data_IF_441056997814
#
_entry.id   IF_441056997814
#
_cell.length_a   1.000
_cell.length_b   1.000
_cell.length_c   1.000
_cell.angle_alpha   90.00
_cell.angle_beta   90.00
_cell.angle_gamma   90.00
#
_symmetry.space_group_name_H-M   'P 1'
#
loop_
_entity.id
_entity.type
_entity.pdbx_description
1 polymer ?
#
# COMPACT_ATOMS: atom_id res chain seq x y z
N UNK A 1 5.23 -11.48 5.64
CA UNK A 1 4.71 -10.53 6.20
C UNK A 1 3.16 -10.05 5.86
N UNK A 2 2.06 -9.91 6.54
CA UNK A 2 0.61 -10.26 6.14
C UNK A 2 0.12 -8.67 5.47
N UNK A 3 0.10 -8.99 4.73
CA UNK A 3 -0.43 -7.03 3.73
C UNK A 3 -2.13 -6.97 4.76
N UNK A 4 -2.54 -7.97 5.02
CA UNK A 4 -4.07 -7.61 5.68
C UNK A 4 -4.04 -7.02 7.00
N UNK A 5 -2.64 -7.57 7.82
CA UNK A 5 -2.08 -7.12 8.75
C UNK A 5 -1.86 -5.34 8.49
N UNK A 6 -1.10 -5.57 8.01
CA UNK A 6 -1.28 -3.68 7.33
C UNK A 6 -1.53 -3.01 7.12
N UNK A 7 -2.83 -3.53 5.74
CA UNK A 7 -4.27 -2.79 6.01
C UNK A 7 -4.85 -2.87 6.92
N UNK A 8 -5.34 -3.19 8.00
CA UNK A 8 -6.07 -3.10 9.53
C UNK A 8 -5.43 -2.27 10.00
N UNK A 9 -4.05 -2.28 10.29
CA UNK A 9 -3.44 -1.67 11.12
C UNK A 9 -3.41 0.09 10.76
N UNK A 10 -3.25 0.29 9.28
CA UNK A 10 -3.58 1.77 8.40
C UNK A 10 -4.93 1.81 8.62
N UNK A 11 -5.96 1.15 8.41
CA UNK A 11 -7.59 1.48 8.56
C UNK A 11 -7.53 1.81 10.19
N UNK A 12 -7.16 1.24 11.18
CA UNK A 12 -7.16 1.73 12.46
C UNK A 12 -6.86 2.94 12.50
N UNK A 13 -5.81 3.79 11.58
CA UNK A 13 -5.20 5.21 11.89
C UNK A 13 -6.37 5.91 10.97
N UNK A 14 -7.21 5.64 10.26
CA UNK A 14 -7.78 6.84 9.87
C UNK A 14 -7.47 6.46 8.26
N UNK A 15 -6.98 5.56 7.59
CA UNK A 15 -6.33 5.43 6.31
C UNK A 15 -7.05 4.56 5.59
N UNK A 16 -7.83 4.85 4.56
CA UNK A 16 -8.18 3.49 3.46
C UNK A 16 -7.40 2.81 2.75
N UNK A 17 -7.36 1.77 2.60
CA UNK A 17 -6.21 1.08 1.45
C UNK A 17 -7.24 0.41 1.02
N UNK A 18 -6.22 0.50 -0.41
CA UNK A 18 -6.85 -0.70 -1.27
C UNK A 18 -5.52 -1.21 -2.12
N UNK A 19 -5.82 -2.29 -2.48
CA UNK A 19 -4.81 -3.62 -2.80
C UNK A 19 -5.21 -4.19 -3.87
N UNK A 20 -5.00 -4.32 -4.97
CA UNK A 20 -6.10 -5.09 -5.76
C UNK A 20 -4.62 -6.02 -6.85
N UNK A 21 -5.09 -6.69 -7.69
CA UNK A 21 -3.96 -6.96 -8.53
C UNK A 21 -5.02 -7.11 -10.33
N UNK A 22 -4.30 -6.65 -11.32
CA UNK A 22 -5.10 -6.09 -12.32
C UNK A 22 -4.57 -7.22 -13.62
N UNK A 23 -5.98 -8.06 -14.02
CA UNK A 23 -6.02 -9.39 -14.92
C UNK A 23 -4.94 -8.79 -15.91
N UNK A 24 -5.58 -7.73 -16.44
CA UNK A 24 -4.77 -7.14 -17.96
C UNK A 24 -3.31 -7.57 -17.52
N UNK A 25 -2.95 -6.82 -16.54
CA UNK A 25 -1.42 -6.08 -16.28
C UNK A 25 -0.92 -7.49 -16.05
N UNK A 26 -1.00 -8.27 -15.55
CA UNK A 26 -0.92 -9.68 -14.67
C UNK A 26 -0.44 -10.55 -15.92
N UNK A 27 -1.31 -10.48 -17.09
CA UNK A 27 -1.01 -11.74 -18.07
C UNK A 27 -0.32 -10.86 -19.12
N UNK A 28 0.23 -9.43 -19.67
CA UNK A 28 1.11 -8.72 -20.14
C UNK A 28 2.45 -8.53 -18.91
N UNK A 29 2.67 -9.26 -17.99
CA UNK A 29 3.43 -8.93 -16.94
C UNK A 29 3.96 -8.04 -16.42
N UNK A 30 3.09 -6.89 -16.49
CA UNK A 30 3.50 -5.40 -16.76
C UNK A 30 3.00 -4.35 -15.32
N UNK A 31 3.51 -5.16 -14.13
CA UNK A 31 3.25 -3.84 -12.53
C UNK A 31 1.90 -4.40 -12.39
N UNK A 32 1.44 -5.56 -12.31
CA UNK A 32 0.10 -5.87 -12.28
C UNK A 32 -0.69 -5.53 -10.71
N UNK A 33 0.11 -5.40 -9.79
CA UNK A 33 -0.42 -5.16 -8.36
C UNK A 33 -0.17 -3.81 -8.03
N UNK A 34 -1.36 -2.95 -7.68
CA UNK A 34 -1.56 -1.42 -7.40
C UNK A 34 -1.75 -1.47 -5.84
N UNK A 35 -1.58 -1.06 -5.27
CA UNK A 35 -1.43 -0.52 -3.37
C UNK A 35 -1.38 0.86 -3.72
N UNK A 36 -2.86 1.61 -3.12
CA UNK A 36 -3.29 2.77 -2.85
C UNK A 36 -4.04 3.11 -1.54
N UNK A 37 -3.55 4.39 -0.77
CA UNK A 37 -3.52 4.43 0.57
C UNK A 37 -3.60 5.69 0.37
N UNK A 38 -5.16 6.18 1.55
CA UNK A 38 -5.63 7.75 1.06
C UNK A 38 -6.46 7.82 2.72
N UNK A 39 -6.45 9.20 2.98
CA UNK A 39 -7.39 9.70 4.06
C UNK A 39 -6.75 10.94 4.67
N UNK A 40 -7.58 11.17 5.75
CA UNK A 40 -7.57 12.49 6.20
C UNK A 40 -5.63 12.43 6.91
N UNK A 41 -5.48 11.11 7.66
CA UNK A 41 -3.90 11.23 8.24
C UNK A 41 -2.87 11.90 7.02
N UNK A 42 -3.17 11.41 5.63
CA UNK A 42 -2.28 12.32 4.58
C UNK A 42 -2.74 13.15 4.16
N UNK A 43 -3.18 14.30 4.67
CA UNK A 43 -3.05 15.57 4.13
C UNK A 43 -3.28 15.88 2.94
N UNK A 44 -4.26 17.07 2.91
CA UNK A 44 -4.85 17.72 1.62
C UNK A 44 -4.90 16.70 0.18
N UNK A 45 -5.39 15.57 0.59
CA UNK A 45 -5.59 14.56 -0.50
C UNK A 45 -4.51 14.22 -1.40
N UNK A 46 -3.02 14.02 -0.47
CA UNK A 46 -2.36 13.07 -0.65
C UNK A 46 -2.33 11.39 -0.50
N UNK A 47 -1.94 11.08 -1.91
CA UNK A 47 -2.72 9.65 -2.30
C UNK A 47 -1.45 8.87 -2.05
N UNK A 48 -1.08 7.93 -1.67
CA UNK A 48 0.22 7.19 -2.00
C UNK A 48 -0.12 5.67 -2.66
N UNK A 49 0.16 5.98 -3.69
CA UNK A 49 0.22 4.88 -4.99
C UNK A 49 1.26 4.10 -5.69
N UNK A 50 1.08 2.95 -5.79
CA UNK A 50 2.23 2.18 -6.38
C UNK A 50 1.79 0.96 -7.10
N UNK A 51 2.10 0.69 -8.59
CA UNK A 51 2.10 -0.08 -9.11
C UNK A 51 3.40 -1.29 -9.05
N UNK A 52 3.78 -2.57 -9.11
CA UNK A 52 4.70 -3.07 -8.99
C UNK A 52 4.50 -4.84 -9.54
N UNK A 53 5.55 -5.21 -9.65
CA UNK A 53 5.46 -6.74 -9.97
C UNK A 53 4.95 -7.57 -8.95
N UNK A 54 5.37 -7.36 -8.31
CA UNK A 54 4.63 -7.87 -7.17
C UNK A 54 3.91 -7.38 -5.74
N UNK A 55 3.08 -8.49 -4.84
CA UNK A 55 3.49 -7.58 -3.73
C UNK A 55 4.25 -7.32 -2.95
N UNK A 56 5.16 -8.21 -2.75
CA UNK A 56 6.72 -7.44 -1.85
C UNK A 56 6.93 -6.19 -2.48
N UNK A 57 6.86 -6.56 -3.79
CA UNK A 57 7.40 -5.16 -4.16
C UNK A 57 7.05 -3.79 -3.86
N UNK A 58 5.25 -3.41 -3.63
CA UNK A 58 4.70 -2.92 -3.49
C UNK A 58 4.86 -2.50 -1.90
N UNK A 59 5.29 -3.49 -1.35
CA UNK A 59 5.31 -3.23 0.36
C UNK A 59 6.73 -2.75 0.48
N UNK A 60 7.89 -3.04 -0.59
CA UNK A 60 9.28 -1.94 -0.06
C UNK A 60 9.17 -0.68 -0.27
N UNK A 61 7.98 -0.09 -1.49
CA UNK A 61 7.88 1.01 -1.88
C UNK A 61 7.27 1.82 -0.80
N UNK A 62 6.02 1.18 -0.81
CA UNK A 62 5.18 2.46 -0.16
C UNK A 62 5.70 2.53 1.83
N UNK A 63 5.82 1.04 2.67
CA UNK A 63 6.15 1.35 3.53
C UNK A 63 6.83 2.53 4.85
N UNK A 64 8.00 2.68 3.67
CA UNK A 64 9.06 3.87 3.85
C UNK A 64 8.03 5.03 3.68
N UNK A 65 7.34 5.22 2.62
CA UNK A 65 6.82 6.56 2.15
C UNK A 65 5.47 6.68 3.77
N UNK A 66 4.54 5.73 3.49
CA UNK A 66 4.11 6.05 4.71
C UNK A 66 4.51 6.14 6.55
N UNK A 67 5.43 5.31 6.01
CA UNK A 67 6.31 5.88 7.78
C UNK A 67 7.14 7.29 7.82
N UNK A 68 7.33 7.40 6.48
CA UNK A 68 8.06 9.17 6.50
C UNK A 68 6.59 10.05 7.20
N UNK A 69 5.06 9.94 6.36
CA UNK A 69 4.28 10.18 6.53
C UNK A 69 4.10 10.27 8.07
N UNK A 70 4.47 9.25 8.65
CA UNK A 70 3.58 9.71 10.61
C UNK A 70 3.04 8.34 10.93
N UNK A 71 3.28 7.79 9.80
CA UNK A 71 1.77 6.52 10.09
C UNK A 71 2.83 5.15 10.64
N UNK A 72 2.10 4.93 11.66
CA UNK A 72 2.36 2.92 12.21
C UNK A 72 2.18 2.23 11.64
N UNK A 73 3.14 1.21 11.34
CA UNK A 73 2.88 0.03 10.73
C UNK A 73 3.79 -1.23 11.17
N UNK A 74 3.23 -2.22 11.11
CA UNK A 74 3.64 -3.55 11.56
C UNK A 74 4.49 -4.02 10.77
N UNK A 75 5.61 -4.23 11.57
CA UNK A 75 7.03 -5.09 10.66
C UNK A 75 6.85 -6.59 10.74
N UNK A 76 7.12 -6.85 9.29
CA UNK A 76 6.81 -8.33 9.99
C UNK A 76 7.91 -8.45 9.97
N UNK A 77 7.99 -10.50 11.02
CA UNK A 77 9.09 -10.50 11.01
C UNK A 77 8.76 -12.02 10.69
#
# INVERSE_FOLDING_TARGET
MDVVAIMEALAAQGITVLFKADAERMAERDRPWTFVASGAPLRNDVLVRTDADSVEQCRVVCLPRLHELGLSIPEGR
#
